data_IF_981342502356
#
_entry.id   IF_981342502356
#
_cell.length_a   1.000
_cell.length_b   1.000
_cell.length_c   1.000
_cell.angle_alpha   90.00
_cell.angle_beta   90.00
_cell.angle_gamma   90.00
#
_symmetry.space_group_name_H-M   'P 1'
#
loop_
_entity.id
_entity.type
_entity.pdbx_description
1 polymer ?
#
# COMPACT_ATOMS: atom_id res chain seq x y z
N UNK A 1 1.86 -10.97 -15.95
CA UNK A 1 3.45 -11.30 -15.79
C UNK A 1 3.35 -9.66 -14.55
N UNK A 2 3.42 -8.38 -15.92
CA UNK A 2 4.02 -7.17 -14.94
C UNK A 2 3.36 -6.62 -14.06
N UNK A 3 2.12 -7.06 -14.03
CA UNK A 3 1.56 -6.30 -12.68
C UNK A 3 1.83 -7.15 -11.72
N UNK A 4 1.79 -8.53 -11.76
CA UNK A 4 2.39 -9.17 -10.40
C UNK A 4 3.76 -8.83 -9.80
N UNK A 5 4.60 -8.46 -10.54
CA UNK A 5 6.16 -7.85 -10.43
C UNK A 5 5.71 -6.92 -9.06
N UNK A 6 4.98 -5.82 -9.11
CA UNK A 6 4.66 -4.40 -8.78
C UNK A 6 4.04 -5.65 -7.01
N UNK A 7 2.81 -5.93 -7.77
CA UNK A 7 2.29 -6.62 -6.45
C UNK A 7 3.28 -7.21 -5.16
N UNK A 8 3.60 -8.32 -5.64
CA UNK A 8 5.06 -9.17 -5.56
C UNK A 8 6.13 -8.54 -4.58
N UNK A 9 6.38 -7.08 -5.32
CA UNK A 9 7.14 -6.44 -4.45
C UNK A 9 6.82 -5.80 -3.47
N UNK A 10 5.87 -4.90 -3.09
CA UNK A 10 5.10 -4.65 -2.38
C UNK A 10 4.48 -5.75 -0.94
N UNK A 11 4.26 -7.07 -1.51
CA UNK A 11 3.97 -7.77 -0.30
C UNK A 11 5.27 -8.18 0.23
N UNK A 12 6.33 -9.06 -0.21
CA UNK A 12 7.64 -8.90 0.27
C UNK A 12 8.27 -7.53 0.91
N UNK A 13 8.19 -6.36 0.42
CA UNK A 13 8.48 -5.92 1.36
C UNK A 13 7.84 -5.28 2.59
N UNK A 14 6.43 -5.52 2.78
CA UNK A 14 5.78 -5.64 4.26
C UNK A 14 5.91 -6.96 5.12
N UNK A 15 6.18 -7.95 4.60
CA UNK A 15 6.84 -9.29 5.31
C UNK A 15 8.38 -8.91 5.84
N UNK A 16 9.10 -8.55 4.83
CA UNK A 16 10.73 -8.20 5.17
C UNK A 16 10.59 -7.51 6.01
N UNK A 17 10.06 -6.19 6.10
CA UNK A 17 9.89 -4.82 7.27
C UNK A 17 9.47 -5.49 8.99
N UNK A 18 8.48 -6.27 9.07
CA UNK A 18 8.51 -6.89 10.07
C UNK A 18 9.11 -7.72 10.75
N UNK A 19 10.52 -8.49 9.77
CA UNK A 19 11.15 -9.11 10.37
C UNK A 19 12.50 -8.34 11.01
N UNK A 20 12.51 -7.22 10.06
CA UNK A 20 13.47 -6.49 10.29
C UNK A 20 12.60 -5.17 11.74
N UNK A 21 11.72 -5.64 12.32
CA UNK A 21 11.36 -4.31 13.82
C UNK A 21 12.55 -4.67 14.70
N UNK A 22 13.02 -5.81 15.29
CA UNK A 22 13.53 -5.90 16.27
C UNK A 22 14.80 -5.57 16.16
N UNK A 23 15.28 -5.44 14.65
CA UNK A 23 16.49 -4.87 14.28
C UNK A 23 16.73 -3.41 14.14
N UNK A 24 15.97 -2.89 14.36
CA UNK A 24 15.30 -1.08 13.93
C UNK A 24 15.16 -0.44 15.30
N UNK A 25 14.10 -1.51 16.05
CA UNK A 25 13.97 -1.18 17.30
C UNK A 25 15.45 -0.88 17.99
N UNK A 26 16.67 -2.06 18.55
CA UNK A 26 17.53 -1.91 18.83
C UNK A 26 18.43 -0.34 18.37
N UNK A 27 18.32 -0.29 17.02
CA UNK A 27 18.83 0.66 16.38
C UNK A 27 18.71 1.65 16.56
N UNK A 28 17.52 1.91 16.96
CA UNK A 28 16.87 3.43 17.69
C UNK A 28 16.90 4.04 18.83
N UNK A 29 17.52 2.39 19.58
CA UNK A 29 16.93 2.76 20.98
C UNK A 29 15.27 2.63 21.68
N UNK A 30 14.43 2.70 20.37
CA UNK A 30 12.98 2.52 21.02
C UNK A 30 12.25 1.98 21.85
N UNK A 31 11.03 1.97 21.74
CA UNK A 31 10.12 0.24 21.98
C UNK A 31 9.52 -0.22 20.78
N UNK A 32 9.36 -1.30 20.99
CA UNK A 32 8.38 -1.95 20.03
C UNK A 32 7.37 -1.36 19.47
N UNK A 33 6.36 -1.24 20.57
CA UNK A 33 4.76 -0.15 20.49
C UNK A 33 4.99 1.16 19.24
N UNK A 34 5.92 1.65 19.25
CA UNK A 34 6.59 2.69 18.43
C UNK A 34 7.00 2.59 17.42
N UNK A 35 7.48 1.44 17.18
CA UNK A 35 8.55 0.71 16.02
C UNK A 35 7.48 -0.03 15.26
N UNK A 36 6.39 -0.28 15.89
CA UNK A 36 5.36 -0.94 15.12
C UNK A 36 4.40 -0.34 14.28
N UNK A 37 4.44 1.36 14.37
CA UNK A 37 3.98 2.02 13.83
C UNK A 37 4.26 2.00 11.97
N UNK A 38 5.38 1.87 11.70
CA UNK A 38 6.18 1.39 10.51
C UNK A 38 5.31 0.84 10.12
N UNK A 39 4.59 -0.55 10.74
CA UNK A 39 4.42 -1.43 9.49
C UNK A 39 2.68 -0.83 9.48
N UNK A 40 1.86 -0.62 10.94
CA UNK A 40 0.77 -0.11 11.49
C UNK A 40 0.07 1.02 9.94
N UNK A 41 0.85 1.74 10.22
CA UNK A 41 1.09 3.37 9.84
C UNK A 41 0.96 2.89 8.19
N UNK A 42 1.77 2.24 7.42
CA UNK A 42 1.64 2.06 6.25
C UNK A 42 0.21 1.03 5.39
N UNK A 43 -0.10 0.05 6.90
CA UNK A 43 -1.18 -0.48 6.64
C UNK A 43 -2.59 0.17 6.48
N UNK A 44 -2.34 0.74 7.74
CA UNK A 44 -3.53 2.07 7.31
C UNK A 44 -3.77 2.85 6.34
N UNK A 45 -2.69 3.58 5.40
CA UNK A 45 -2.70 4.33 4.49
C UNK A 45 -3.06 3.22 3.77
N UNK A 46 -2.85 2.14 3.46
CA UNK A 46 -3.10 1.36 2.15
C UNK A 46 -4.96 1.02 2.30
N UNK A 47 -4.81 0.97 3.54
CA UNK A 47 -6.28 0.48 3.95
C UNK A 47 -7.52 2.09 3.24
N UNK A 48 -7.18 2.71 3.60
CA UNK A 48 -8.17 4.00 3.68
C UNK A 48 -7.72 4.40 2.28
N UNK A 49 -6.41 4.35 1.57
CA UNK A 49 -6.74 5.31 -0.09
C UNK A 49 -6.91 3.84 -0.95
N UNK A 50 -7.10 2.75 -0.57
CA UNK A 50 -7.17 1.84 -1.49
C UNK A 50 -8.38 1.87 -2.64
N UNK A 51 -9.74 2.21 -2.29
CA UNK A 51 -11.08 2.65 -2.81
C UNK A 51 -10.98 3.88 -3.55
N UNK A 52 -10.49 5.17 -2.68
CA UNK A 52 -10.19 6.47 -3.79
C UNK A 52 -9.18 6.22 -4.90
N UNK A 53 -8.11 5.54 -4.75
CA UNK A 53 -6.69 4.90 -5.89
C UNK A 53 -7.45 4.29 -6.71
N UNK A 54 -8.44 3.15 -6.37
CA UNK A 54 -9.23 2.66 -7.77
C UNK A 54 -9.81 3.53 -8.74
N UNK A 55 -10.41 4.39 -7.44
CA UNK A 55 -11.80 5.35 -8.40
C UNK A 55 -11.03 6.38 -9.17
N UNK A 56 -9.08 6.67 -8.93
CA UNK A 56 -8.83 7.48 -9.76
C UNK A 56 -8.19 7.16 -10.80
N UNK A 57 -7.79 5.83 -10.73
CA UNK A 57 -7.44 4.89 -11.88
C UNK A 57 -8.32 5.07 -13.00
N UNK A 58 -9.62 4.57 -12.84
CA UNK A 58 -10.88 4.67 -13.90
C UNK A 58 -10.81 6.32 -13.75
N UNK A 59 -10.56 7.32 -13.76
CA UNK A 59 -10.41 8.78 -14.23
C UNK A 59 -9.38 8.81 -14.91
N UNK A 60 -8.52 8.96 -14.55
CA UNK A 60 -6.76 9.34 -15.08
C UNK A 60 -6.16 8.61 -15.98
N UNK A 61 -6.82 7.12 -16.02
CA UNK A 61 -6.07 5.59 -16.32
C UNK A 61 -5.42 4.77 -15.11
N UNK A 62 -5.87 3.69 -15.63
CA UNK A 62 -5.22 2.27 -14.34
C UNK A 62 -3.77 2.74 -14.34
N UNK A 63 -2.81 2.64 -15.78
CA UNK A 63 -1.67 2.41 -15.95
C UNK A 63 -0.97 3.97 -14.98
N UNK A 64 -1.45 4.76 -15.48
CA UNK A 64 -0.81 6.05 -14.70
C UNK A 64 -0.57 6.05 -13.40
N UNK A 65 -1.86 5.65 -12.74
CA UNK A 65 -1.81 5.65 -11.58
C UNK A 65 -1.08 4.04 -10.78
N UNK A 66 -1.17 3.08 -11.38
CA UNK A 66 -0.28 2.43 -11.33
C UNK A 66 1.68 2.53 -11.06
N UNK A 67 1.58 2.95 -12.41
CA UNK A 67 3.11 3.87 -12.43
C UNK A 67 3.41 4.39 -11.69
N UNK A 68 2.89 5.65 -11.19
CA UNK A 68 2.87 7.07 -10.31
C UNK A 68 2.99 6.35 -8.38
N UNK A 69 2.25 5.08 -8.60
CA UNK A 69 2.09 4.17 -6.95
C UNK A 69 3.29 4.04 -6.89
N UNK A 70 4.18 2.87 -8.33
CA UNK A 70 5.58 2.37 -8.07
C UNK A 70 6.39 3.91 -7.82
N UNK A 71 6.64 4.86 -8.45
CA UNK A 71 7.23 6.23 -7.87
C UNK A 71 7.68 6.34 -6.80
N UNK A 72 6.36 6.28 -6.67
CA UNK A 72 6.22 7.00 -4.97
C UNK A 72 6.74 5.65 -3.78
N UNK A 73 6.31 4.79 -4.47
CA UNK A 73 7.25 3.40 -3.43
C UNK A 73 8.05 3.29 -3.65
N UNK A 74 9.03 3.44 -4.53
CA UNK A 74 10.56 3.63 -4.91
C UNK A 74 11.39 4.95 -4.16
N UNK A 75 10.79 5.93 -4.55
CA UNK A 75 11.59 6.81 -3.58
C UNK A 75 11.25 6.84 -2.04
N UNK A 76 10.17 6.42 -2.08
CA UNK A 76 9.55 6.34 -0.16
C UNK A 76 10.74 5.45 0.28
N UNK A 77 10.69 3.99 -0.22
CA UNK A 77 11.87 2.97 0.20
C UNK A 77 13.38 3.70 0.06
N UNK A 78 13.74 4.19 -0.89
CA UNK A 78 14.61 4.97 -0.61
C UNK A 78 15.04 5.76 0.35
N UNK A 79 14.08 6.58 0.82
CA UNK A 79 13.55 7.56 1.89
C UNK A 79 13.73 6.56 2.80
N UNK A 80 13.21 5.82 3.59
CA UNK A 80 13.09 4.75 4.70
C UNK A 80 14.47 4.55 4.85
N UNK A 81 14.88 3.47 3.73
CA UNK A 81 16.46 3.07 3.75
C UNK A 81 17.54 4.30 4.36
N UNK A 82 17.36 5.63 3.89
CA UNK A 82 18.17 6.31 4.37
C UNK A 82 17.66 7.23 5.23
N UNK A 83 16.77 6.95 6.38
CA UNK A 83 16.17 7.74 6.95
C UNK A 83 17.41 8.00 8.50
N UNK A 84 17.42 8.85 9.25
CA UNK A 84 18.27 9.33 10.40
C UNK A 84 17.61 9.01 11.36
N UNK A 85 16.24 9.16 11.82
CA UNK A 85 15.80 9.04 13.18
C UNK A 85 13.78 7.82 12.36
N UNK A 86 13.85 7.62 13.80
CA UNK A 86 12.58 7.03 13.58
C UNK A 86 11.06 7.46 13.10
N UNK A 87 11.24 8.51 13.39
CA UNK A 87 10.11 9.71 12.92
C UNK A 87 10.10 9.58 11.35
N UNK A 88 11.16 9.87 10.90
CA UNK A 88 11.56 9.89 9.03
C UNK A 88 11.31 8.77 8.14
N UNK A 89 11.72 7.76 9.32
CA UNK A 89 11.56 6.45 8.81
C UNK A 89 9.89 5.88 9.08
N UNK A 90 8.98 6.55 9.99
CA UNK A 90 7.44 6.26 10.17
C UNK A 90 6.70 7.12 8.43
N UNK A 91 7.43 8.32 8.58
CA UNK A 91 6.81 9.26 7.54
C UNK A 91 7.06 8.40 6.03
N UNK A 92 8.31 8.28 6.34
CA UNK A 92 8.51 7.34 4.75
C UNK A 92 7.63 6.06 4.39
N UNK A 93 7.39 5.44 5.02
CA UNK A 93 6.66 4.13 5.59
C UNK A 93 5.33 4.96 5.39
N UNK A 94 4.71 5.36 6.00
CA UNK A 94 3.46 6.46 5.10
C UNK A 94 2.88 6.41 4.15
N UNK A 95 4.43 7.11 3.41
CA UNK A 95 4.07 7.80 2.21
C UNK A 95 4.07 6.91 0.81
N UNK A 96 4.95 5.46 1.35
CA UNK A 96 5.47 4.23 0.77
C UNK A 96 3.31 3.63 0.61
N UNK A 97 2.84 3.68 1.64
CA UNK A 97 1.92 3.21 1.59
C UNK A 97 0.67 3.50 0.69
N UNK A 98 0.61 5.39 0.64
CA UNK A 98 0.05 5.94 -0.90
C UNK A 98 0.56 5.07 -2.08
N UNK A 99 1.68 5.01 -2.21
CA UNK A 99 2.18 3.90 -3.66
C UNK A 99 1.71 3.22 -4.07
N UNK A 100 1.84 1.98 -2.75
CA UNK A 100 1.53 0.43 -2.41
C UNK A 100 -0.38 0.28 -2.56
N UNK A 101 -0.96 1.58 -1.95
CA UNK A 101 -2.39 1.51 -2.82
C UNK A 101 -2.57 2.01 -4.05
N UNK A 102 -1.89 2.62 -4.13
CA UNK A 102 -2.23 3.13 -6.09
C UNK A 102 -1.71 1.52 -6.88
N UNK A 103 -0.82 0.88 -6.79
CA UNK A 103 -0.25 -0.01 -7.06
C UNK A 103 -1.52 -1.24 -7.12
N UNK A 104 -1.58 -1.61 -5.96
CA UNK A 104 -2.86 -2.57 -5.33
C UNK A 104 -4.26 -1.80 -6.30
N UNK A 105 -4.83 -1.48 -6.39
CA UNK A 105 -6.31 -1.07 -6.58
C UNK A 105 -6.00 -0.94 -7.94
N UNK A 106 -4.73 -0.09 -8.76
CA UNK A 106 -4.67 -0.29 -10.47
C UNK A 106 -4.26 -1.37 -10.73
N UNK A 107 -3.60 -2.37 -9.96
CA UNK A 107 -3.28 -3.70 -10.72
C UNK A 107 -4.47 -4.94 -10.48
N UNK A 108 -4.97 -4.93 -9.34
CA UNK A 108 -6.56 -6.05 -9.42
C UNK A 108 -7.45 -5.49 -10.86
N UNK A 109 -7.33 -3.82 -10.59
CA UNK A 109 -8.24 -3.50 -12.01
C UNK A 109 -7.75 -3.72 -13.31
N UNK A 110 -6.11 -4.06 -13.65
CA UNK A 110 -6.45 -4.23 -14.76
C UNK A 110 -5.90 -5.92 -15.02
N UNK A 111 -5.66 -6.39 -13.96
CA UNK A 111 -5.53 -7.81 -14.37
C UNK A 111 -7.33 -8.29 -14.71
N UNK A 112 -8.62 -7.59 -13.70
CA UNK A 112 -9.63 -8.20 -14.00
C UNK A 112 -10.23 -8.12 -15.45
N UNK A 113 -9.57 -6.40 -15.88
CA UNK A 113 -10.38 -5.42 -17.43
C UNK A 113 -9.05 -6.58 -18.50
N UNK A 114 -8.23 -7.15 -18.12
CA UNK A 114 -7.60 -7.91 -19.19
C UNK A 114 -7.91 -8.89 -20.07
N UNK A 115 -8.69 -9.87 -19.14
CA UNK A 115 -9.44 -11.22 -19.51
C UNK A 115 -11.15 -11.31 -19.44
N UNK A 116 -11.20 -11.94 -20.19
CA UNK A 116 -12.87 -12.25 -20.67
C UNK A 116 -13.35 -12.84 -19.15
N UNK A 117 -14.71 -12.51 -19.24
CA UNK A 117 -15.70 -13.16 -18.02
C UNK A 117 -15.18 -14.21 -17.02
N UNK A 118 -15.25 -15.33 -18.44
CA UNK A 118 -14.85 -16.41 -18.07
C UNK A 118 -13.35 -17.09 -17.50
N UNK A 119 -12.77 -16.34 -18.06
CA UNK A 119 -11.18 -15.99 -17.59
C UNK A 119 -10.89 -15.81 -16.04
N UNK A 120 -11.30 -14.96 -15.82
CA UNK A 120 -11.21 -13.49 -14.66
C UNK A 120 -11.11 -14.54 -13.32
N UNK A 121 -11.69 -15.64 -13.37
CA UNK A 121 -11.26 -16.02 -11.89
C UNK A 121 -10.09 -16.52 -11.88
N UNK A 122 -9.63 -17.32 -12.95
CA UNK A 122 -8.31 -17.61 -12.73
C UNK A 122 -6.95 -16.54 -12.89
N UNK A 123 -7.35 -15.83 -13.52
CA UNK A 123 -6.88 -14.54 -13.74
C UNK A 123 -6.30 -13.85 -12.48
N UNK A 124 -7.42 -13.86 -11.80
CA UNK A 124 -7.44 -13.33 -10.38
C UNK A 124 -6.94 -14.42 -9.14
N UNK A 125 -6.67 -15.87 -9.11
CA UNK A 125 -6.30 -16.77 -8.99
C UNK A 125 -4.90 -16.83 -8.63
N UNK A 126 -4.31 -16.09 -10.24
CA UNK A 126 -2.98 -15.98 -10.31
C UNK A 126 -2.57 -15.21 -9.58
N UNK A 127 -3.19 -14.01 -9.82
CA UNK A 127 -2.96 -12.47 -8.71
C UNK A 127 -2.54 -13.06 -7.36
N UNK A 128 -3.48 -13.96 -6.32
CA UNK A 128 -3.61 -13.98 -5.43
C UNK A 128 -2.42 -14.89 -5.15
N UNK A 129 -1.92 -16.17 -6.14
CA UNK A 129 -0.68 -16.67 -5.64
C UNK A 129 0.13 -16.03 -5.73
N UNK A 130 0.76 -15.02 -6.36
CA UNK A 130 1.57 -13.98 -6.55
C UNK A 130 2.01 -13.55 -5.34
N UNK A 131 0.55 -12.84 -4.88
CA UNK A 131 0.33 -12.65 -3.31
C UNK A 131 0.73 -13.09 -2.13
N UNK A 132 0.30 -14.07 -2.37
CA UNK A 132 0.82 -15.73 -1.06
C UNK A 132 2.35 -16.19 -1.08
N UNK A 133 2.59 -15.76 -2.57
CA UNK A 133 4.16 -16.34 -2.73
C UNK A 133 5.06 -15.31 -1.92
N UNK A 134 4.55 -13.78 -2.29
CA UNK A 134 5.20 -12.35 -2.05
C UNK A 134 5.07 -12.75 -0.29
N UNK A 135 3.98 -13.45 0.65
CA UNK A 135 3.79 -13.03 1.59
C UNK A 135 4.81 -13.98 2.65
N UNK A 136 4.99 -14.87 1.68
CA UNK A 136 6.03 -16.48 2.03
C UNK A 136 7.61 -16.06 1.91
N UNK A 137 7.66 -15.33 0.78
CA UNK A 137 9.30 -14.97 0.56
C UNK A 137 9.40 -13.54 1.27
N UNK A 138 8.61 -12.86 1.51
CA UNK A 138 9.04 -11.77 2.33
C UNK A 138 9.95 -11.61 3.33
N UNK A 139 9.16 -12.51 4.69
CA UNK A 139 9.84 -12.58 5.85
C UNK A 139 11.69 -13.56 5.32
N UNK A 140 11.69 -14.37 4.53
CA UNK A 140 12.70 -15.21 4.39
C UNK A 140 14.05 -14.08 3.72
N UNK A 141 13.41 -13.30 2.65
CA UNK A 141 14.28 -12.10 1.67
C UNK A 141 14.84 -11.34 2.85
N UNK A 142 13.93 -10.42 3.57
CA UNK A 142 14.44 -9.60 4.84
C UNK A 142 15.25 -10.09 5.88
N UNK A 143 15.17 -11.36 6.14
CA UNK A 143 16.12 -12.22 6.88
C UNK A 143 17.77 -12.17 6.53
N UNK A 144 17.59 -12.86 5.42
CA UNK A 144 18.77 -13.31 4.64
C UNK A 144 19.47 -11.54 4.38
N UNK A 145 18.67 -10.41 4.15
CA UNK A 145 19.15 -9.10 3.66
C UNK A 145 19.63 -8.30 5.25
N UNK A 146 19.04 -8.52 6.40
CA UNK A 146 19.41 -7.98 7.90
C UNK A 146 20.50 -8.77 7.85
N UNK A 147 20.63 -9.73 7.89
CA UNK A 147 21.95 -10.58 8.45
C UNK A 147 23.07 -10.64 7.74
N UNK A 148 22.85 -10.20 6.19
CA UNK A 148 24.09 -10.03 5.37
C UNK A 148 24.57 -8.07 5.41
N UNK A 149 23.41 -7.36 5.46
CA UNK A 149 23.72 -6.29 5.05
C UNK A 149 23.14 -4.81 6.34
N UNK A 150 22.59 -5.41 7.37
CA UNK A 150 21.74 -4.51 8.16
C UNK A 150 20.28 -4.49 7.78
N UNK A 151 19.37 -4.08 8.88
CA UNK A 151 18.13 -3.84 8.36
C UNK A 151 17.30 -2.33 7.16
N UNK A 152 18.53 -1.74 6.89
CA UNK A 152 18.66 -0.57 5.88
C UNK A 152 18.20 -1.53 4.33
N UNK A 153 19.18 -2.95 3.92
CA UNK A 153 19.12 -3.24 3.29
C UNK A 153 17.89 -3.65 2.74
N UNK A 154 16.59 -3.68 3.60
CA UNK A 154 15.81 -4.44 3.40
C UNK A 154 14.95 -2.77 2.52
N UNK A 155 14.88 -2.09 2.71
CA UNK A 155 14.69 -0.51 1.73
C UNK A 155 14.99 -0.25 0.61
N UNK A 156 16.51 -0.66 0.49
CA UNK A 156 17.27 -0.35 -0.82
C UNK A 156 16.62 -1.37 -1.50
N UNK A 157 16.76 -2.35 -1.01
CA UNK A 157 16.35 -3.82 -2.38
C UNK A 157 15.51 -3.56 -3.07
N UNK A 158 14.42 -2.79 -2.24
CA UNK A 158 13.22 -2.67 -2.87
C UNK A 158 13.14 -1.51 -4.54
N UNK A 159 14.47 -0.31 -4.23
CA UNK A 159 14.68 0.21 -5.26
C UNK A 159 14.86 -0.56 -7.00
N UNK A 160 16.20 -1.23 -6.70
CA UNK A 160 16.24 -1.85 -8.24
C UNK A 160 15.03 -2.41 -8.66
N UNK A 161 14.62 -3.23 -7.89
CA UNK A 161 13.51 -4.06 -8.17
C UNK A 161 12.66 -3.00 -8.57
N UNK A 162 12.03 -2.17 -7.91
CA UNK A 162 11.08 -1.44 -8.12
C UNK A 162 11.40 -0.53 -9.66
N UNK A 163 12.32 0.01 -9.81
CA UNK A 163 12.98 0.33 -10.86
C UNK A 163 12.93 0.00 -12.32
N UNK A 164 13.63 -1.55 -12.15
CA UNK A 164 13.20 -2.09 -12.91
C UNK A 164 11.41 -2.68 -13.40
N UNK A 165 10.61 -2.81 -12.27
CA UNK A 165 9.22 -3.13 -12.76
C UNK A 165 8.55 -1.39 -13.55
N UNK A 166 8.88 -0.12 -12.73
CA UNK A 166 8.22 0.69 -13.62
C UNK A 166 8.89 0.65 -14.53
N UNK A 167 10.15 0.60 -15.62
CA UNK A 167 10.52 0.84 -17.04
C UNK A 167 9.79 -0.69 -17.55
N UNK A 168 9.55 -1.53 -17.18
CA UNK A 168 8.95 -2.88 -17.41
C UNK A 168 7.45 -2.42 -17.84
N UNK A 169 6.78 -1.65 -17.02
CA UNK A 169 5.50 -1.30 -17.07
C UNK A 169 5.40 -0.59 -18.15
N UNK A 170 6.07 0.52 -17.89
CA UNK A 170 6.12 1.62 -19.24
C UNK A 170 6.26 0.73 -20.81
N UNK A 171 7.12 -0.30 -20.58
CA UNK A 171 7.26 -0.61 -21.91
C UNK A 171 6.09 -1.20 -22.27
N UNK A 172 5.19 -1.71 -21.84
CA UNK A 172 4.94 -3.74 -22.06
C UNK A 172 3.12 -3.51 -21.69
N UNK A 173 2.86 -2.14 -20.15
CA UNK A 173 1.40 -2.00 -20.34
C UNK A 173 1.07 -1.37 -21.25
N UNK A 174 -0.60 -1.50 -22.29
CA UNK A 174 -0.56 -0.47 -22.73
C UNK A 174 -1.38 0.29 -22.56
N UNK A 175 -1.10 1.99 -22.90
CA UNK A 175 -1.81 2.74 -22.31
C UNK A 175 -3.68 1.96 -23.05
N UNK A 176 -4.28 2.05 -22.07
CA UNK A 176 -6.02 1.88 -22.09
C UNK A 176 -6.25 3.66 -21.85
N UNK A 177 -7.39 4.28 -22.97
CA UNK A 177 -8.22 5.38 -23.32
C UNK A 177 -8.45 4.58 -21.99
N UNK A 178 -9.01 5.62 -21.00
CA UNK A 178 -10.34 5.73 -20.31
C UNK A 178 -11.57 5.19 -20.99
N UNK A 179 -12.48 4.13 -20.61
CA UNK A 179 -13.43 4.47 -21.36
C UNK A 179 -14.73 5.50 -21.55
N UNK A 180 -15.24 5.27 -22.79
CA UNK A 180 -16.21 7.02 -23.04
C UNK A 180 -17.20 6.64 -21.83
N UNK A 181 -17.21 7.41 -21.71
CA UNK A 181 -18.86 7.59 -20.59
C UNK A 181 -19.86 6.76 -21.64
N UNK A 182 -20.78 5.98 -20.95
CA UNK A 182 -22.16 5.90 -21.78
C UNK A 182 -23.00 6.91 -22.08
N UNK A 183 -23.40 7.07 -23.09
CA UNK A 183 -24.34 7.77 -23.53
C UNK A 183 -25.15 8.12 -22.53
N UNK A 184 -25.28 9.56 -22.09
CA UNK A 184 -25.99 9.83 -21.10
C UNK A 184 -25.77 9.72 -19.44
N UNK A 185 -24.38 9.48 -19.67
CA UNK A 185 -23.62 9.35 -17.86
C UNK A 185 -22.55 10.85 -18.04
N UNK A 186 -22.86 11.38 -16.86
CA UNK A 186 -22.56 12.83 -16.85
C UNK A 186 -20.87 12.49 -16.26
N UNK A 187 -20.26 12.65 -16.65
CA UNK A 187 -18.37 12.68 -16.95
C UNK A 187 -18.17 12.76 -15.02
N UNK A 188 -18.02 10.83 -14.42
CA UNK A 188 -17.83 11.21 -13.84
C UNK A 188 -16.38 11.81 -13.13
N UNK A 189 -16.85 12.86 -12.28
CA UNK A 189 -15.89 13.98 -11.36
C UNK A 189 -15.45 13.01 -10.33
N UNK A 190 -14.33 13.30 -9.47
CA UNK A 190 -14.11 12.47 -8.65
C UNK A 190 -14.67 12.90 -7.32
N UNK A 191 -15.17 12.37 -6.69
CA UNK A 191 -15.88 13.14 -5.30
C UNK A 191 -15.00 12.79 -4.29
N UNK A 192 -14.55 13.84 -4.06
CA UNK A 192 -13.76 14.48 -2.93
C UNK A 192 -13.43 14.19 -1.75
N UNK A 193 -15.60 14.13 -1.62
CA UNK A 193 -15.63 14.66 -0.33
C UNK A 193 -15.86 13.07 -0.02
N UNK A 194 -16.67 12.01 -0.74
CA UNK A 194 -16.76 11.02 -0.80
C UNK A 194 -15.42 10.13 -0.09
N UNK A 195 -14.28 10.42 -0.67
CA UNK A 195 -12.98 9.84 -0.72
C UNK A 195 -12.38 10.17 0.48
N UNK A 196 -12.69 11.27 1.06
CA UNK A 196 -12.09 11.53 2.50
C UNK A 196 -12.89 11.45 3.47
N UNK A 197 -14.40 11.37 3.51
CA UNK A 197 -14.89 11.00 3.98
C UNK A 197 -14.95 9.27 4.67
N UNK A 198 -14.87 8.40 3.48
CA UNK A 198 -14.69 7.04 3.45
C UNK A 198 -13.26 6.83 4.01
N UNK A 199 -12.54 7.49 3.80
CA UNK A 199 -10.99 7.39 4.65
C UNK A 199 -10.53 7.50 5.79
N UNK A 200 -11.53 8.85 6.38
CA UNK A 200 -11.80 9.05 8.42
C UNK A 200 -12.60 8.14 8.55
N UNK A 201 -13.85 8.08 8.10
CA UNK A 201 -14.21 6.87 8.26
C UNK A 201 -14.02 5.45 9.05
N UNK A 202 -12.87 5.21 7.74
CA UNK A 202 -12.09 3.40 7.87
C UNK A 202 -10.93 4.06 8.90
N UNK A 203 -10.17 5.36 8.88
CA UNK A 203 -9.48 5.59 9.76
C UNK A 203 -9.58 5.19 11.35
N UNK A 204 -11.12 6.09 11.40
CA UNK A 204 -11.76 6.22 13.12
C UNK A 204 -12.20 4.61 13.27
N UNK A 205 -12.23 3.80 12.64
CA UNK A 205 -13.02 2.32 13.13
C UNK A 205 -11.41 1.81 13.13
N UNK A 206 -10.36 1.98 12.36
CA UNK A 206 -9.28 1.46 12.89
C UNK A 206 -8.62 1.73 13.86
N UNK A 207 -8.40 2.96 14.36
CA UNK A 207 -8.07 3.29 15.60
C UNK A 207 -8.77 3.06 16.52
N UNK A 208 -10.01 3.15 16.63
CA UNK A 208 -11.23 2.53 17.56
C UNK A 208 -10.76 1.00 17.69
N UNK A 209 -10.84 0.36 17.08
CA UNK A 209 -10.35 -1.15 16.81
C UNK A 209 -8.80 -1.39 17.48
N UNK A 210 -7.85 -0.77 16.78
CA UNK A 210 -6.65 -1.16 17.04
C UNK A 210 -6.02 -0.33 18.88
N UNK A 211 -6.69 0.54 19.76
CA UNK A 211 -6.16 0.64 20.02
C UNK A 211 -7.49 0.56 21.85
N UNK A 212 -8.48 -0.16 21.32
CA UNK A 212 -9.44 0.12 22.21
C UNK A 212 -9.20 -0.92 23.63
N UNK A 213 -8.32 -2.00 23.44
CA UNK A 213 -7.58 -3.04 24.45
C UNK A 213 -6.49 -2.35 25.06
N UNK A 214 -5.68 -1.37 24.82
CA UNK A 214 -4.43 -0.55 25.14
C UNK A 214 -5.40 0.44 26.03
N UNK A 215 -6.27 1.29 25.60
CA UNK A 215 -6.57 3.01 26.44
C UNK A 215 -7.37 2.76 26.72
N UNK A 216 -8.21 1.15 26.91
CA UNK A 216 -9.73 1.54 27.33
C UNK A 216 -10.46 1.89 26.53
N UNK A 217 -11.57 0.93 26.19
CA UNK A 217 -12.91 1.25 25.18
C UNK A 217 -13.71 2.58 25.67
N UNK A 218 -13.51 3.43 27.28
CA UNK A 218 -13.66 4.63 27.11
C UNK A 218 -12.80 5.35 27.59
N UNK A 219 -11.98 5.72 26.77
CA UNK A 219 -10.94 6.21 26.36
C UNK A 219 -11.75 7.48 25.43
N UNK A 220 -11.23 8.95 25.73
CA UNK A 220 -11.61 9.81 24.92
C UNK A 220 -11.05 9.75 23.31
N UNK A 221 -9.56 8.83 22.94
CA UNK A 221 -9.26 9.19 21.85
C UNK A 221 -10.28 7.70 21.13
N UNK A 222 -10.47 6.93 21.72
CA UNK A 222 -11.80 5.83 20.97
C UNK A 222 -12.73 6.12 20.87
N UNK A 223 -13.40 7.08 21.75
CA UNK A 223 -14.56 7.73 21.75
C UNK A 223 -14.45 8.74 20.35
N UNK A 224 -13.97 9.67 20.53
CA UNK A 224 -13.43 10.48 19.20
C UNK A 224 -13.19 9.83 17.52
N UNK A 225 -12.24 8.71 17.56
CA UNK A 225 -12.39 7.44 16.58
C UNK A 225 -13.98 7.03 16.28
N UNK A 226 -14.66 6.65 17.06
CA UNK A 226 -15.88 6.14 16.95
C UNK A 226 -17.16 6.99 15.91
N UNK A 227 -16.94 8.47 16.87
CA UNK A 227 -17.67 9.20 16.41
C UNK A 227 -16.85 9.89 15.07
N UNK A 228 -16.01 9.76 14.50
CA UNK A 228 -15.61 9.94 13.21
C UNK A 228 -15.91 9.09 12.38
N UNK A 229 -16.06 7.99 12.98
CA UNK A 229 -16.43 6.47 12.03
C UNK A 229 -17.68 6.94 11.34
N UNK A 230 -18.75 6.95 12.48
CA UNK A 230 -19.97 7.27 12.33
C UNK A 230 -20.61 8.12 11.48
N UNK A 231 -20.08 9.42 11.74
CA UNK A 231 -20.18 11.09 11.30
C UNK A 231 -19.76 10.83 9.77
N UNK A 232 -18.64 10.51 9.47
CA UNK A 232 -17.96 9.89 8.23
C UNK A 232 -18.76 8.99 7.13
N UNK A 233 -19.09 8.09 8.11
CA UNK A 233 -19.44 6.99 7.42
C UNK A 233 -21.04 6.86 7.02
N UNK A 234 -22.09 8.03 7.25
CA UNK A 234 -23.25 8.71 6.93
C UNK A 234 -23.26 9.39 6.24
#
# INVERSE_FOLDING_TARGET
>A
GTIGIGTFLSVVDHGSVMVALPSIEHHFGSDLPTVQWIVVGYALVISVLILPMGRLGDIIGRKQVYVGGMIIFVVSAGLAGASPNLGSLIAAKIFQGVGSAMVQSSGIAMVISSFPGIERGKALGTHLSVVGAGAIAGPAIGGLLISAFEWRAVFFANVPVGIFTIAVSILIIPMAKPDPPAEGEARHQFDWGGAVLSGLALLGFLLVVGNGDRLGWTSGLVYSGAIVTVVAGA
#
